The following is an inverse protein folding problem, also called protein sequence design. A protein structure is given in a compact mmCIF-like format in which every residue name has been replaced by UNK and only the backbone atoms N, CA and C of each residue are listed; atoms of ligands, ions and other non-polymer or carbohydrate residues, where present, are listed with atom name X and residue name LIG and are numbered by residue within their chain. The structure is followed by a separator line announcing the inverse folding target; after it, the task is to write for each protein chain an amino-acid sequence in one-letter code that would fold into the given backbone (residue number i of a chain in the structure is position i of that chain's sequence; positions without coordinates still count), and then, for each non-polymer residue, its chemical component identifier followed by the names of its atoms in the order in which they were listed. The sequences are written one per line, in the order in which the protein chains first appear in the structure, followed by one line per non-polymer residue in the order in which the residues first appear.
data_IF_100446944542
#
_entry.id   IF_100446944542
#
_cell.length_a   1.000
_cell.length_b   1.000
_cell.length_c   1.000
_cell.angle_alpha   90.00
_cell.angle_beta   90.00
_cell.angle_gamma   90.00
#
_symmetry.space_group_name_H-M   'P 1'
#
loop_
_entity.id
_entity.type
_entity.pdbx_description
1 polymer ?
#
# COMPACT_ATOMS: atom_id res chain seq x y z
N UNK A 1 -70.15 -6.68 19.94
CA UNK A 1 -69.85 -6.93 19.14
C UNK A 1 -72.09 -6.68 18.17
N UNK A 2 -71.23 -6.20 17.29
CA UNK A 2 -72.37 -5.66 16.23
C UNK A 2 -71.89 -4.12 15.52
N UNK A 3 -71.98 -4.46 14.29
CA UNK A 3 -71.34 -2.98 13.32
C UNK A 3 -72.32 -1.66 13.01
N UNK A 4 -72.50 -0.94 12.91
CA UNK A 4 -72.06 -0.49 11.43
C UNK A 4 -71.41 1.04 11.16
N UNK A 5 -71.40 1.35 9.68
CA UNK A 5 -71.40 0.75 8.23
C UNK A 5 -70.69 2.60 7.83
N UNK A 6 -70.86 2.63 6.08
CA UNK A 6 -70.31 3.35 5.46
C UNK A 6 -70.39 4.86 5.08
N UNK A 7 -69.97 5.38 4.40
CA UNK A 7 -70.07 6.91 3.70
C UNK A 7 -69.42 6.89 2.92
N UNK A 8 -69.61 6.52 1.32
CA UNK A 8 -70.29 7.30 0.14
C UNK A 8 -69.57 8.23 -0.37
N UNK A 9 -69.51 8.75 -0.83
CA UNK A 9 -69.30 9.96 -2.71
C UNK A 9 -68.55 11.09 -2.44
N UNK A 10 -68.30 11.54 -3.70
CA UNK A 10 -69.07 11.53 -4.85
C UNK A 10 -67.78 12.30 -6.00
N UNK A 11 -67.67 11.78 -7.09
CA UNK A 11 -67.46 12.71 -8.26
C UNK A 11 -66.35 13.37 -8.55
N UNK A 12 -65.97 14.22 -9.78
CA UNK A 12 -65.29 15.00 -10.58
C UNK A 12 -64.12 14.68 -11.64
N UNK A 13 -64.86 14.02 -12.62
CA UNK A 13 -64.51 14.32 -13.95
C UNK A 13 -64.26 15.49 -14.82
N UNK A 14 -63.28 16.09 -14.90
CA UNK A 14 -63.27 17.14 -15.63
C UNK A 14 -62.19 16.93 -16.74
N UNK A 15 -62.36 16.84 -18.10
CA UNK A 15 -61.73 16.48 -19.43
C UNK A 15 -61.45 17.76 -20.04
N UNK A 16 -59.93 17.72 -20.77
CA UNK A 16 -59.21 19.06 -21.46
C UNK A 16 -58.26 17.85 -21.93
N UNK A 17 -58.38 17.89 -23.36
CA UNK A 17 -58.58 18.11 -24.69
C UNK A 17 -56.30 18.48 -24.95
N UNK A 18 -56.23 17.61 -25.91
CA UNK A 18 -54.99 17.43 -26.54
C UNK A 18 -54.90 18.75 -27.20
N UNK A 19 -53.74 19.55 -27.67
CA UNK A 19 -53.56 20.38 -28.42
C UNK A 19 -52.23 19.92 -29.37
N UNK A 20 -52.35 19.60 -30.37
CA UNK A 20 -51.36 19.37 -31.59
C UNK A 20 -50.00 20.22 -31.63
N UNK A 21 -48.96 19.65 -31.49
CA UNK A 21 -47.97 20.69 -31.61
C UNK A 21 -47.58 19.95 -32.87
N UNK A 22 -47.24 21.24 -33.79
CA UNK A 22 -47.17 21.09 -35.20
C UNK A 22 -45.48 20.96 -35.14
N UNK A 23 -45.03 20.17 -35.87
CA UNK A 23 -43.81 20.14 -36.55
C UNK A 23 -42.67 20.91 -35.95
N UNK A 24 -41.66 20.72 -35.82
CA UNK A 24 -40.03 20.40 -35.49
C UNK A 24 -39.43 19.73 -36.21
N UNK A 25 -38.84 19.96 -37.44
CA UNK A 25 -38.30 18.88 -38.20
C UNK A 25 -36.61 19.21 -37.32
N UNK A 26 -36.30 18.38 -36.58
CA UNK A 26 -34.94 18.36 -36.21
C UNK A 26 -34.19 17.29 -37.07
N UNK A 27 -33.44 17.97 -37.63
CA UNK A 27 -32.77 17.10 -38.82
C UNK A 27 -32.05 16.40 -38.16
N UNK A 28 -31.62 14.89 -38.42
CA UNK A 28 -31.30 13.56 -38.85
C UNK A 28 -29.73 13.87 -39.12
N UNK A 29 -29.11 14.91 -38.55
CA UNK A 29 -28.03 15.16 -39.09
C UNK A 29 -27.28 13.91 -37.77
N UNK A 30 -27.20 13.19 -38.70
CA UNK A 30 -25.63 11.87 -38.05
C UNK A 30 -24.87 12.68 -37.49
N UNK A 31 -24.63 12.28 -36.16
CA UNK A 31 -23.77 12.40 -35.52
C UNK A 31 -23.05 10.91 -35.51
N UNK A 32 -22.12 10.96 -37.21
CA UNK A 32 -20.94 10.41 -37.25
C UNK A 32 -20.31 10.37 -35.90
N UNK A 33 -21.04 9.71 -34.97
CA UNK A 33 -19.35 9.05 -33.25
C UNK A 33 -18.02 9.12 -34.12
N UNK A 34 -17.04 9.92 -34.13
CA UNK A 34 -15.97 9.78 -34.63
C UNK A 34 -15.62 8.98 -33.36
N UNK A 35 -14.92 7.43 -33.93
CA UNK A 35 -14.30 6.26 -33.44
C UNK A 35 -13.61 6.46 -32.58
N UNK A 36 -12.77 7.60 -31.72
CA UNK A 36 -11.75 8.43 -31.33
C UNK A 36 -12.36 8.79 -29.32
N UNK A 37 -13.48 8.78 -29.59
CA UNK A 37 -13.53 9.36 -27.74
C UNK A 37 -13.98 8.24 -26.76
N UNK A 38 -14.05 7.41 -26.96
CA UNK A 38 -13.89 6.17 -26.16
C UNK A 38 -12.68 6.02 -25.25
N UNK A 39 -11.53 5.68 -25.96
CA UNK A 39 -10.28 6.19 -25.88
C UNK A 39 -9.55 6.97 -24.86
N UNK A 40 -10.18 8.34 -24.96
CA UNK A 40 -10.14 9.32 -24.36
C UNK A 40 -10.65 9.81 -23.18
N UNK A 41 -12.12 9.16 -23.21
CA UNK A 41 -12.44 8.83 -21.58
C UNK A 41 -12.35 7.61 -21.03
N UNK A 42 -11.89 6.91 -21.51
CA UNK A 42 -11.16 5.52 -20.66
C UNK A 42 -9.98 6.08 -20.19
N UNK A 43 -8.82 6.74 -21.00
CA UNK A 43 -7.93 7.03 -20.53
C UNK A 43 -8.10 8.12 -19.23
N UNK A 44 -8.98 8.81 -19.39
CA UNK A 44 -8.85 9.98 -18.33
C UNK A 44 -9.75 9.20 -16.72
N UNK A 45 -10.38 8.16 -17.14
CA UNK A 45 -11.06 7.18 -16.19
C UNK A 45 -9.31 6.89 -15.05
N UNK A 46 -8.76 5.94 -16.35
CA UNK A 46 -7.77 5.48 -16.05
C UNK A 46 -6.41 6.30 -15.05
N UNK A 47 -6.35 7.61 -15.56
CA UNK A 47 -5.57 8.57 -14.98
C UNK A 47 -6.20 9.02 -13.37
N UNK A 48 -7.51 9.37 -13.63
CA UNK A 48 -8.08 9.58 -12.38
C UNK A 48 -8.42 8.46 -11.11
N UNK A 49 -8.08 7.04 -12.01
CA UNK A 49 -7.90 6.12 -11.00
C UNK A 49 -6.70 5.97 -10.36
N UNK A 50 -5.56 5.93 -10.88
CA UNK A 50 -4.25 6.08 -10.81
C UNK A 50 -3.79 7.18 -9.44
N UNK A 51 -4.46 8.44 -10.03
CA UNK A 51 -4.05 9.73 -8.92
C UNK A 51 -5.18 9.52 -7.88
N UNK A 52 -6.08 8.81 -7.64
CA UNK A 52 -7.11 8.33 -6.11
C UNK A 52 -6.50 7.20 -5.70
N UNK A 53 -5.88 6.30 -6.29
CA UNK A 53 -4.87 5.52 -5.89
C UNK A 53 -3.72 5.41 -5.21
N UNK A 54 -3.08 6.79 -5.33
CA UNK A 54 -2.15 7.48 -5.10
C UNK A 54 -2.26 8.27 -4.02
N UNK A 55 -3.53 9.31 -4.03
CA UNK A 55 -3.86 10.19 -3.05
C UNK A 55 -4.40 9.37 -1.54
N UNK A 56 -5.10 7.75 -1.69
CA UNK A 56 -5.34 6.73 -0.89
C UNK A 56 -4.28 6.70 -0.17
N UNK A 57 -2.95 6.07 -1.18
CA UNK A 57 -1.92 5.42 -0.35
C UNK A 57 -0.58 6.53 0.31
N UNK A 58 -0.51 8.18 -0.20
CA UNK A 58 0.12 9.05 0.20
C UNK A 58 -0.58 8.87 1.51
N UNK A 59 -2.11 9.42 1.47
CA UNK A 59 -3.01 9.02 3.11
C UNK A 59 -2.53 8.64 4.08
N UNK A 60 -2.57 6.96 3.69
CA UNK A 60 -2.04 6.09 4.69
C UNK A 60 -0.83 5.66 5.06
N UNK A 61 -0.02 6.52 4.39
CA UNK A 61 1.88 6.41 4.56
C UNK A 61 1.61 7.45 5.60
N UNK A 62 0.78 8.91 4.99
CA UNK A 62 1.23 9.80 6.34
C UNK A 62 0.80 9.28 7.67
N UNK A 63 -0.45 9.20 7.34
CA UNK A 63 -1.04 8.89 8.42
C UNK A 63 -0.17 7.55 9.77
N UNK A 64 0.18 6.56 8.78
CA UNK A 64 1.15 5.85 9.30
C UNK A 64 2.31 6.71 9.87
N UNK A 65 3.08 7.23 8.84
CA UNK A 65 4.02 7.98 9.53
C UNK A 65 3.81 8.90 10.80
N UNK A 66 2.47 9.48 11.01
CA UNK A 66 2.15 10.69 12.22
C UNK A 66 2.26 9.54 13.35
N UNK A 67 1.35 8.49 13.22
CA UNK A 67 1.28 7.60 13.76
C UNK A 67 2.31 7.06 15.07
N UNK A 68 3.59 6.91 14.31
CA UNK A 68 4.66 5.79 14.46
C UNK A 68 5.70 7.65 15.44
N UNK A 69 5.58 8.19 14.47
CA UNK A 69 6.15 9.61 15.77
C UNK A 69 5.47 9.92 16.62
N UNK A 70 3.92 10.02 16.79
CA UNK A 70 3.68 9.98 17.69
C UNK A 70 3.52 8.84 18.59
N UNK A 71 4.21 7.68 19.07
CA UNK A 71 4.51 6.54 19.68
C UNK A 71 5.62 6.87 20.10
N UNK A 72 6.43 7.17 19.32
CA UNK A 72 8.14 7.97 19.53
C UNK A 72 7.76 8.77 20.89
N UNK A 73 7.12 9.61 20.44
CA UNK A 73 6.94 11.22 21.74
C UNK A 73 6.27 10.45 22.43
N UNK A 74 5.27 9.39 22.61
CA UNK A 74 4.56 9.13 24.01
C UNK A 74 5.01 8.25 24.34
N UNK A 75 6.08 7.80 24.00
CA UNK A 75 7.50 6.71 25.02
C UNK A 75 6.33 5.03 24.80
N UNK A 76 5.23 5.30 23.90
CA UNK A 76 4.54 3.40 23.78
C UNK A 76 5.55 2.67 22.44
N UNK A 77 6.54 2.09 23.17
CA UNK A 77 6.98 1.70 22.17
C UNK A 77 6.88 0.25 21.62
N UNK A 78 5.40 -0.42 22.19
CA UNK A 78 5.36 -1.68 21.23
C UNK A 78 4.95 -1.84 19.85
N UNK A 79 4.29 -1.06 19.65
CA UNK A 79 4.14 -1.01 18.07
C UNK A 79 5.20 -1.04 17.40
N UNK A 80 6.51 -0.28 18.07
CA UNK A 80 7.56 -0.33 17.12
C UNK A 80 8.47 -1.75 17.14
N UNK A 81 8.58 -2.57 18.38
CA UNK A 81 8.79 -3.69 18.57
C UNK A 81 8.18 -4.37 17.73
N UNK A 82 6.84 -4.68 17.70
CA UNK A 82 6.31 -5.48 16.66
C UNK A 82 6.01 -5.30 15.22
N UNK A 83 6.75 -4.10 14.49
CA UNK A 83 7.05 -3.69 13.65
C UNK A 83 8.69 -4.19 13.19
N UNK A 84 9.54 -4.30 13.98
CA UNK A 84 10.74 -4.93 14.00
C UNK A 84 10.62 -6.24 13.88
N UNK A 85 9.99 -7.06 14.80
CA UNK A 85 9.89 -8.03 14.55
C UNK A 85 9.45 -8.55 13.61
N UNK A 86 8.53 -8.10 13.12
CA UNK A 86 7.62 -8.40 11.73
C UNK A 86 8.78 -8.61 10.31
N UNK A 87 9.29 -7.30 10.61
CA UNK A 87 10.90 -7.30 9.49
C UNK A 87 11.99 -8.43 9.55
N UNK A 88 12.01 -8.65 11.36
CA UNK A 88 13.28 -9.57 11.24
C UNK A 88 12.81 -11.04 10.32
N UNK A 89 10.94 -11.37 10.99
CA UNK A 89 10.30 -12.67 10.84
C UNK A 89 10.36 -12.82 9.28
N UNK A 90 9.90 -11.85 8.50
CA UNK A 90 9.81 -11.32 6.46
C UNK A 90 11.44 -11.84 6.23
N UNK A 91 12.68 -11.35 6.60
CA UNK A 91 13.93 -11.12 6.15
C UNK A 91 14.21 -12.96 6.11
N UNK A 92 13.78 -13.67 7.44
CA UNK A 92 14.47 -14.51 7.55
C UNK A 92 13.40 -15.70 6.66
N UNK A 93 12.42 -15.25 6.35
CA UNK A 93 11.24 -16.30 5.55
C UNK A 93 11.71 -16.33 4.00
N UNK A 94 12.70 -15.66 3.72
CA UNK A 94 13.35 -15.59 2.35
C UNK A 94 14.35 -16.16 2.20
N UNK A 95 15.14 -16.54 3.70
CA UNK A 95 16.56 -17.48 3.61
C UNK A 95 16.01 -18.49 3.49
N UNK A 96 16.44 -19.73 2.69
CA UNK A 96 16.51 -21.24 2.57
C UNK A 96 17.24 -21.64 3.98
N UNK A 97 16.57 -22.59 4.33
CA UNK A 97 16.47 -23.66 5.83
C UNK A 97 17.85 -24.07 6.00
N UNK A 98 18.81 -22.81 6.47
CA UNK A 98 20.29 -22.64 6.70
C UNK A 98 20.13 -22.12 7.98
N UNK A 99 20.45 -23.20 9.10
CA UNK A 99 20.27 -22.78 10.40
C UNK A 99 21.19 -21.32 10.93
N UNK A 100 22.43 -22.03 10.47
CA UNK A 100 23.38 -20.49 10.87
C UNK A 100 22.95 -19.27 10.29
N UNK A 101 22.15 -19.17 9.00
CA UNK A 101 21.82 -17.98 8.67
C UNK A 101 20.16 -17.11 9.95
N UNK A 102 20.03 -18.00 10.20
CA UNK A 102 18.54 -17.66 10.34
C UNK A 102 19.21 -17.28 12.24
N UNK A 103 19.51 -18.18 13.03
CA UNK A 103 20.31 -17.72 14.26
C UNK A 103 21.02 -16.53 13.74
N UNK A 104 21.95 -16.00 12.81
CA UNK A 104 22.81 -15.08 12.84
C UNK A 104 21.83 -13.81 12.70
N UNK A 105 20.50 -13.78 11.99
CA UNK A 105 19.55 -12.95 11.98
C UNK A 105 18.88 -12.16 13.65
N UNK A 106 18.83 -13.83 14.38
CA UNK A 106 18.43 -13.42 15.40
C UNK A 106 18.99 -12.95 16.47
N UNK A 107 20.31 -13.36 16.24
CA UNK A 107 21.39 -12.30 17.50
C UNK A 107 21.55 -10.93 16.79
N UNK A 108 21.42 -10.52 15.72
CA UNK A 108 21.63 -9.15 15.45
C UNK A 108 20.28 -8.67 15.48
N UNK A 109 19.49 -9.12 15.04
CA UNK A 109 17.86 -8.62 15.35
C UNK A 109 16.98 -9.13 15.80
N UNK A 110 18.01 -8.89 18.00
CA UNK A 110 17.22 -9.52 19.23
C UNK A 110 16.19 -8.44 19.30
N UNK A 111 14.72 -8.57 19.15
CA UNK A 111 14.02 -7.99 19.64
C UNK A 111 13.95 -7.71 20.90
N UNK A 112 14.08 -8.57 21.53
CA UNK A 112 13.90 -7.87 23.25
C UNK A 112 15.35 -7.26 23.23
N UNK A 113 16.20 -7.22 22.83
CA UNK A 113 17.62 -6.33 23.63
C UNK A 113 16.58 -5.06 22.73
N UNK A 114 16.75 -4.75 21.65
CA UNK A 114 15.83 -3.85 20.94
C UNK A 114 14.87 -2.76 21.94
N UNK A 115 14.08 -3.84 22.14
CA UNK A 115 12.92 -3.12 23.34
C UNK A 115 13.33 -2.32 24.53
N UNK A 116 14.59 -3.01 25.39
CA UNK A 116 14.89 -2.54 26.30
C UNK A 116 16.01 -1.51 25.79
N UNK A 117 16.79 -1.21 25.04
CA UNK A 117 17.27 -0.06 24.56
C UNK A 117 16.25 1.09 24.24
N UNK A 118 15.03 0.94 23.36
CA UNK A 118 14.34 1.83 23.69
C UNK A 118 13.47 2.46 25.30
N UNK A 119 13.06 0.92 25.62
CA UNK A 119 12.68 2.02 26.98
C UNK A 119 13.31 2.39 27.82
N UNK A 120 14.95 1.76 27.76
CA UNK A 120 15.58 3.03 28.82
C UNK A 120 16.76 4.15 27.97
N UNK A 121 15.88 4.65 26.83
CA UNK A 121 16.67 5.66 26.09
C UNK A 121 18.16 5.20 25.52
N UNK A 122 18.37 3.72 25.73
CA UNK A 122 19.69 4.10 25.16
C UNK A 122 20.05 3.29 23.82
N UNK A 123 18.86 3.81 23.16
CA UNK A 123 19.33 3.20 21.60
C UNK A 123 19.53 5.14 20.56
N UNK A 124 20.98 4.87 19.91
CA UNK A 124 21.73 5.90 19.24
C UNK A 124 21.84 5.67 17.95
N UNK A 125 21.76 7.01 17.50
CA UNK A 125 22.17 7.26 15.64
C UNK A 125 22.76 5.92 15.09
N UNK A 126 24.05 5.83 16.23
CA UNK A 126 24.67 4.64 15.75
C UNK A 126 24.20 3.50 15.64
N UNK A 127 23.47 2.88 16.48
CA UNK A 127 22.64 1.95 16.58
C UNK A 127 21.88 1.37 15.38
N UNK A 128 20.92 2.93 15.31
CA UNK A 128 20.12 2.98 14.02
C UNK A 128 21.15 2.95 12.73
N UNK A 129 22.01 3.43 12.37
CA UNK A 129 23.12 3.48 11.02
C UNK A 129 23.30 1.69 11.24
N UNK A 130 23.66 0.82 12.20
CA UNK A 130 24.23 -0.18 12.01
C UNK A 130 22.93 -0.97 11.52
N UNK A 131 21.73 -0.92 12.04
CA UNK A 131 20.55 -1.53 11.95
C UNK A 131 20.03 -1.54 10.29
N UNK A 132 20.15 -0.41 9.76
CA UNK A 132 20.00 -0.15 8.23
C UNK A 132 20.92 -0.50 7.38
N UNK A 133 22.33 -0.55 8.11
CA UNK A 133 22.85 -1.23 7.09
C UNK A 133 23.28 -3.13 6.85
N UNK A 134 22.55 -3.49 8.31
CA UNK A 134 22.50 -5.14 8.36
C UNK A 134 21.41 -4.87 7.45
N UNK A 135 20.38 -4.65 7.13
CA UNK A 135 18.93 -4.53 6.83
C UNK A 135 18.98 -4.53 5.10
N UNK A 136 19.41 -3.27 5.03
CA UNK A 136 19.92 -3.34 3.20
C UNK A 136 20.75 -4.34 3.00
N UNK A 137 22.24 -4.62 3.24
CA UNK A 137 23.21 -5.82 3.25
C UNK A 137 22.65 -6.96 2.90
N UNK A 138 21.18 -7.44 3.90
CA UNK A 138 19.94 -8.53 3.62
C UNK A 138 19.62 -8.81 2.36
N UNK A 139 18.93 -7.23 1.99
CA UNK A 139 18.01 -7.31 0.43
C UNK A 139 18.95 -6.95 -0.47
N UNK A 140 20.29 -6.70 -0.41
CA UNK A 140 21.41 -7.10 -1.90
C UNK A 140 21.69 -8.35 -2.07
N UNK A 141 21.56 -9.27 -0.87
CA UNK A 141 21.65 -11.09 -1.03
C UNK A 141 21.03 -11.62 -1.55
N UNK A 142 19.64 -10.97 -1.27
CA UNK A 142 18.16 -11.48 -1.38
C UNK A 142 17.14 -10.96 -2.93
N UNK A 143 17.57 -9.94 -3.34
CA UNK A 143 16.84 -9.40 -4.20
C UNK A 143 17.59 -9.73 -5.48
N UNK A 144 17.06 -9.59 -6.64
CA UNK A 144 18.07 -10.00 -8.21
C UNK A 144 18.63 -8.36 -8.17
N UNK A 145 19.69 -8.25 -9.29
CA UNK A 145 20.84 -7.71 -9.06
C UNK A 145 20.44 -6.45 -10.01
N UNK A 146 19.14 -6.75 -11.07
CA UNK A 146 18.67 -5.69 -11.71
C UNK A 146 18.27 -4.54 -11.03
N UNK A 147 18.14 -5.02 -9.38
CA UNK A 147 17.21 -4.13 -8.44
C UNK A 147 18.27 -3.17 -7.27
N UNK A 148 19.53 -4.03 -7.41
CA UNK A 148 20.57 -3.31 -6.50
C UNK A 148 20.67 -1.44 -7.01
N UNK A 149 20.26 -1.04 -7.87
CA UNK A 149 20.54 0.49 -8.21
C UNK A 149 19.60 1.09 -7.14
N UNK A 150 18.63 0.86 -7.36
CA UNK A 150 17.19 1.37 -6.84
C UNK A 150 17.35 1.07 -5.14
N UNK A 151 17.61 -0.35 -4.86
CA UNK A 151 18.02 -0.14 -3.25
C UNK A 151 19.42 0.66 -3.00
N UNK A 152 20.27 0.54 -3.49
CA UNK A 152 21.52 1.73 -2.97
C UNK A 152 20.75 3.05 -2.77
N UNK A 153 19.64 3.42 -3.74
CA UNK A 153 19.37 4.58 -3.90
C UNK A 153 18.58 5.02 -2.35
N UNK A 154 17.26 4.06 -1.95
CA UNK A 154 16.92 3.87 -1.02
C UNK A 154 17.59 4.27 0.13
N UNK A 155 18.67 3.25 0.18
CA UNK A 155 19.59 3.15 1.43
C UNK A 155 20.30 4.69 1.48
N UNK A 156 20.83 4.98 0.35
CA UNK A 156 21.22 6.86 0.94
C UNK A 156 20.50 7.47 1.23
N UNK A 157 19.67 7.36 0.59
CA UNK A 157 18.05 8.72 1.32
C UNK A 157 17.89 8.36 2.42
N UNK A 158 17.17 7.44 3.45
CA UNK A 158 17.06 6.85 4.45
C UNK A 158 18.45 7.01 5.05
N UNK A 159 19.71 6.91 4.89
CA UNK A 159 20.91 6.89 5.40
C UNK A 159 21.56 8.81 5.39
N UNK A 160 21.21 9.17 4.91
CA UNK A 160 21.29 10.55 4.65
C UNK A 160 20.41 11.76 5.28
N UNK A 161 19.31 10.93 5.63
CA UNK A 161 18.44 11.28 6.84
C UNK A 161 18.73 11.42 8.45
N UNK A 162 19.77 11.05 8.81
CA UNK A 162 20.56 10.39 9.49
C UNK A 162 20.89 11.43 9.96
N UNK A 163 21.64 12.42 9.38
CA UNK A 163 22.10 13.79 9.33
C UNK A 163 21.23 14.86 9.83
N UNK A 164 19.88 14.89 9.14
CA UNK A 164 19.41 16.06 9.09
C UNK A 164 17.91 15.88 10.00
N UNK A 165 17.47 14.79 10.46
CA UNK A 165 16.22 14.85 10.62
C UNK A 165 15.90 14.08 11.95
N UNK A 166 15.28 14.18 12.97
CA UNK A 166 14.71 13.46 13.65
C UNK A 166 14.56 12.34 14.04
N UNK A 167 14.56 11.41 15.02
CA UNK A 167 14.26 9.73 14.69
C UNK A 167 13.12 9.15 14.68
N UNK A 168 12.15 10.04 14.99
CA UNK A 168 10.94 10.39 14.69
C UNK A 168 9.98 10.18 13.05
N UNK A 169 11.23 10.90 12.17
CA UNK A 169 11.06 10.61 10.70
C UNK A 169 11.69 9.26 10.42
N UNK A 170 12.87 9.12 10.73
CA UNK A 170 14.29 8.45 9.82
C UNK A 170 13.45 6.96 10.00
N UNK A 171 12.80 6.80 11.77
CA UNK A 171 12.72 5.15 11.61
C UNK A 171 11.09 4.89 10.70
N UNK A 172 10.54 5.44 10.91
CA UNK A 172 9.00 5.22 9.73
C UNK A 172 9.89 5.24 8.14
N UNK A 173 10.58 6.31 7.49
CA UNK A 173 10.93 6.03 6.21
C UNK A 173 11.60 4.94 6.17
N UNK A 174 12.46 4.32 6.97
CA UNK A 174 13.04 2.72 6.85
C UNK A 174 12.24 1.87 7.14
N UNK A 175 11.15 1.82 7.63
CA UNK A 175 10.25 1.14 7.59
C UNK A 175 9.38 0.39 6.38
N UNK A 176 9.47 1.89 5.92
CA UNK A 176 8.24 1.93 4.73
C UNK A 176 9.10 1.33 3.64
N UNK A 177 10.72 1.91 3.12
CA UNK A 177 11.55 1.45 2.53
C UNK A 177 11.40 -0.38 2.92
N UNK A 178 12.23 -0.43 3.94
CA UNK A 178 12.58 -2.16 4.02
C UNK A 178 11.44 -3.14 3.93
N UNK A 179 9.88 -2.60 4.20
CA UNK A 179 8.59 -3.65 3.67
C UNK A 179 8.24 -3.33 2.11
N UNK A 180 8.65 -2.28 1.65
CA UNK A 180 8.49 -2.07 0.01
C UNK A 180 9.44 -3.46 -0.87
N UNK A 181 10.72 -3.05 -0.30
CA UNK A 181 11.52 -3.72 -0.85
C UNK A 181 11.30 -5.42 -0.72
N UNK A 182 10.99 -5.67 0.48
CA UNK A 182 10.23 -7.53 1.29
C UNK A 182 9.55 -8.00 -0.08
N UNK A 183 8.21 -6.52 0.21
CA UNK A 183 7.12 -7.04 -0.84
C UNK A 183 7.36 -7.07 -2.71
N UNK A 184 8.45 -6.03 -2.99
CA UNK A 184 8.62 -6.91 -4.24
C UNK A 184 9.65 -7.96 -3.85
N UNK A 185 10.62 -8.38 -3.32
CA UNK A 185 11.60 -9.75 -3.00
C UNK A 185 10.57 -10.80 -3.31
N UNK A 186 9.21 -10.87 -2.39
CA UNK A 186 8.31 -11.89 -2.06
C UNK A 186 7.40 -12.00 -3.77
N UNK A 187 7.02 -10.85 -4.23
CA UNK A 187 6.63 -10.71 -5.74
C UNK A 187 7.41 -11.73 -6.96
N UNK A 188 8.93 -10.90 -6.58
CA UNK A 188 9.75 -11.45 -7.67
C UNK A 188 9.78 -13.48 -7.16
N UNK A 189 10.08 -13.80 -6.44
CA UNK A 189 9.72 -14.86 -5.64
C UNK A 189 8.70 -15.76 -6.09
N UNK A 190 7.35 -15.34 -5.89
CA UNK A 190 6.33 -15.95 -6.09
C UNK A 190 6.24 -16.17 -7.92
N UNK A 191 6.45 -14.67 -8.55
CA UNK A 191 6.63 -15.04 -9.89
C UNK A 191 7.69 -15.96 -10.25
N UNK A 192 8.96 -16.07 -9.89
CA UNK A 192 10.16 -17.18 -10.64
C UNK A 192 8.87 -18.33 -10.00
N UNK A 193 8.43 -18.74 -8.80
CA UNK A 193 7.71 -20.30 -8.88
C UNK A 193 6.69 -20.47 -9.73
N UNK A 194 5.88 -19.42 -9.93
CA UNK A 194 4.94 -19.61 -11.03
C UNK A 194 5.57 -20.17 -12.41
N UNK A 195 6.40 -19.49 -13.42
CA UNK A 195 7.10 -19.65 -14.71
C UNK A 195 7.43 -21.02 -13.93
N UNK A 196 8.39 -21.38 -13.17
CA UNK A 196 9.10 -22.72 -13.11
C UNK A 196 8.44 -23.83 -13.11
N UNK A 197 7.01 -23.76 -12.08
CA UNK A 197 6.04 -24.92 -12.43
C UNK A 197 5.65 -24.91 -13.97
N UNK A 198 5.07 -23.66 -14.27
CA UNK A 198 4.19 -23.74 -15.91
C UNK A 198 5.28 -24.55 -16.74
N UNK A 199 6.78 -24.29 -16.85
CA UNK A 199 7.53 -25.04 -17.74
C UNK A 199 7.93 -26.64 -17.35
N UNK A 200 7.86 -26.94 -16.41
CA UNK A 200 7.73 -28.05 -15.39
C UNK A 200 6.50 -29.17 -16.32
N UNK A 201 5.30 -28.16 -16.35
CA UNK A 201 4.22 -28.54 -16.81
C UNK A 201 4.00 -29.34 -18.75
N UNK A 202 4.97 -28.21 -19.49
CA UNK A 202 4.94 -28.25 -20.40
C UNK A 202 6.14 -29.41 -20.97
N UNK A 203 6.69 -29.90 -20.30
CA UNK A 203 7.76 -30.38 -19.97
C UNK A 203 7.16 -32.39 -19.90
N UNK A 204 5.97 -32.17 -19.56
CA UNK A 204 5.32 -33.35 -19.66
C UNK A 204 4.11 -34.15 -20.55
#
# INVERSE_FOLDING_TARGET
MLLPPAHLLVFGFVRWQCQPVTKLSLPLHAIRHPAGDVHILFFYRLKKMERLKKQIRDNYFKAFDDLLEKSLVDQDFEWIIQLFDELRIRIAQQIPKRVDLHQKIAEEMDVTIFGQMLKNNCYKGEDLYHLIEYVFGWFEKLQAPARDASTAEEKRKVLGMLQTSTFGKIVPAFLRAAHTILDTIEDDKKEFQRRMAEIAAQKK
#
